data_IF_311506933363
#
_entry.id   IF_311506933363
#
_cell.length_a   1.000
_cell.length_b   1.000
_cell.length_c   1.000
_cell.angle_alpha   90.00
_cell.angle_beta   90.00
_cell.angle_gamma   90.00
#
_symmetry.space_group_name_H-M   'P 1'
#
loop_
_entity.id
_entity.type
_entity.pdbx_description
1 polymer ?
#
# COMPACT_ATOMS: atom_id res chain seq x y z
N UNK A 1 7.46 20.45 -1.01
CA UNK A 1 6.84 19.01 -0.94
C UNK A 1 6.11 19.48 -0.10
N UNK A 2 4.84 19.21 -0.35
CA UNK A 2 4.01 19.62 0.76
C UNK A 2 3.13 18.47 1.80
N UNK A 3 3.47 17.12 1.05
CA UNK A 3 3.63 15.58 1.53
C UNK A 3 4.67 14.67 1.68
N UNK A 4 5.84 15.61 2.08
CA UNK A 4 7.02 14.77 1.84
C UNK A 4 7.42 13.33 2.19
N UNK A 5 6.56 13.25 3.21
CA UNK A 5 6.36 12.11 4.36
C UNK A 5 5.17 11.73 5.15
N UNK A 6 4.83 10.62 5.42
CA UNK A 6 3.79 10.53 6.24
C UNK A 6 4.35 10.84 8.00
N UNK A 7 3.27 11.32 8.90
CA UNK A 7 3.56 12.16 10.05
C UNK A 7 3.56 10.85 10.84
N UNK A 8 3.26 9.47 10.80
CA UNK A 8 3.37 8.47 11.41
C UNK A 8 3.88 6.91 10.62
N UNK A 9 4.18 5.94 10.83
CA UNK A 9 3.93 4.66 10.50
C UNK A 9 2.94 4.20 10.76
N UNK A 10 2.75 3.24 9.90
CA UNK A 10 1.42 2.22 10.25
C UNK A 10 1.91 0.91 9.30
N UNK A 11 1.22 -0.10 9.59
CA UNK A 11 1.49 -2.11 9.54
C UNK A 11 0.25 -2.28 8.67
N UNK A 12 -1.17 -1.24 7.58
CA UNK A 12 -1.30 -1.70 6.65
C UNK A 12 -1.17 -2.40 5.15
N UNK A 13 -0.18 -2.26 5.21
CA UNK A 13 0.74 -2.78 4.07
C UNK A 13 0.20 -2.27 3.15
N UNK A 14 -1.39 -2.27 2.65
CA UNK A 14 -2.46 -2.31 1.17
C UNK A 14 -3.39 -1.51 2.43
N UNK A 15 -4.07 -1.02 1.64
CA UNK A 15 -5.37 -0.74 1.63
C UNK A 15 -6.59 -1.26 0.66
N UNK A 16 -7.44 -2.17 0.94
CA UNK A 16 -8.21 -2.59 -0.23
C UNK A 16 -9.53 -2.61 0.18
N UNK A 17 -10.50 -2.42 -1.19
CA UNK A 17 -11.99 -3.67 -1.04
C UNK A 17 -11.90 -3.75 -2.45
N UNK A 18 -11.63 -5.22 -2.37
CA UNK A 18 -11.37 -6.75 -3.06
C UNK A 18 -12.93 -6.50 -4.31
N UNK A 19 -14.31 -6.51 -3.31
CA UNK A 19 -14.91 -7.00 -4.11
C UNK A 19 -15.92 -5.54 -4.97
N UNK A 20 -15.14 -4.19 -4.59
CA UNK A 20 -14.89 -3.59 -5.62
C UNK A 20 -14.01 -3.52 -6.97
N UNK A 21 -12.77 -4.15 -6.12
CA UNK A 21 -11.41 -4.20 -6.92
C UNK A 21 -10.47 -2.82 -7.25
N UNK A 22 -10.51 -2.23 -5.73
CA UNK A 22 -10.04 -1.04 -5.22
C UNK A 22 -8.69 -1.76 -4.64
N UNK A 23 -7.70 -0.79 -4.35
CA UNK A 23 -6.23 -1.10 -4.19
C UNK A 23 -5.71 -0.06 -4.07
N UNK A 24 -5.55 0.03 -2.70
CA UNK A 24 -4.51 1.47 -2.87
C UNK A 24 -3.18 1.49 -1.93
N UNK A 25 -2.12 1.71 -1.98
CA UNK A 25 -0.68 1.45 -1.75
C UNK A 25 -0.01 2.70 -1.76
N UNK A 26 1.34 2.63 -0.95
CA UNK A 26 2.22 3.60 -0.84
C UNK A 26 3.08 3.58 0.19
N UNK A 27 4.00 4.72 0.43
CA UNK A 27 4.76 4.41 1.36
C UNK A 27 4.65 4.94 2.79
N UNK A 28 3.27 5.54 2.74
CA UNK A 28 2.80 5.87 4.03
C UNK A 28 1.27 4.96 4.51
N UNK A 29 1.44 3.82 3.91
CA UNK A 29 0.85 2.65 4.25
C UNK A 29 2.00 1.58 5.48
N UNK A 30 3.25 1.91 5.06
CA UNK A 30 4.21 1.05 6.08
C UNK A 30 5.11 2.35 6.86
N UNK A 31 6.43 2.51 6.19
CA UNK A 31 7.15 3.60 7.47
C UNK A 31 7.64 4.85 7.04
N UNK A 32 6.86 4.85 5.90
CA UNK A 32 7.40 6.46 4.82
C UNK A 32 8.63 6.49 4.50
N UNK A 33 9.11 5.50 4.08
CA UNK A 33 10.30 5.29 3.62
C UNK A 33 9.91 4.62 1.80
N UNK A 34 11.21 4.66 0.86
CA UNK A 34 10.99 4.02 0.13
C UNK A 34 10.74 2.52 -0.47
N UNK A 35 11.28 2.13 0.70
CA UNK A 35 11.27 0.49 0.66
C UNK A 35 9.82 0.22 1.17
N UNK A 36 9.07 1.08 2.14
CA UNK A 36 7.70 0.86 2.23
C UNK A 36 6.79 1.32 1.38
N UNK A 37 7.31 2.17 0.20
CA UNK A 37 6.51 2.55 -1.08
C UNK A 37 6.27 1.05 -1.88
N UNK A 38 7.54 0.69 -2.18
CA UNK A 38 7.78 -0.89 -2.79
C UNK A 38 7.20 -1.67 -2.23
N UNK A 39 7.53 -2.14 -0.90
CA UNK A 39 6.61 -3.54 -0.35
C UNK A 39 5.20 -3.21 -0.68
N UNK A 40 4.79 -1.81 -0.20
CA UNK A 40 2.77 -1.64 -0.03
C UNK A 40 2.49 -1.88 -2.08
N UNK A 41 3.58 -1.89 -2.63
CA UNK A 41 3.29 -2.31 -4.35
C UNK A 41 3.19 -3.29 -4.41
N UNK A 42 4.13 -3.80 -3.88
CA UNK A 42 3.95 -5.31 -4.26
C UNK A 42 2.74 -6.02 -3.34
N UNK A 43 2.23 -6.07 -2.34
CA UNK A 43 1.22 -6.41 -1.43
C UNK A 43 0.61 -6.09 -2.50
N UNK A 44 0.09 -5.16 -2.74
CA UNK A 44 -1.15 -4.32 -3.65
C UNK A 44 -1.55 -5.92 -5.14
N UNK A 45 -0.22 -6.20 -5.67
CA UNK A 45 -0.12 -6.23 -6.56
C UNK A 45 -0.88 -8.22 -6.20
N UNK A 46 -0.23 -8.54 -5.02
CA UNK A 46 -0.45 -9.92 -4.74
C UNK A 46 -1.60 -10.47 -4.49
N UNK A 47 -2.47 -8.95 -3.78
CA UNK A 47 -3.87 -9.13 -3.33
C UNK A 47 -4.82 -9.19 -4.48
N UNK A 48 -4.48 -8.22 -5.16
CA UNK A 48 -5.27 -8.23 -7.15
C UNK A 48 -5.57 -9.45 -7.39
N UNK A 49 -3.97 -10.12 -7.40
CA UNK A 49 -3.51 -11.07 -8.40
C UNK A 49 -4.25 -12.55 -7.08
N UNK A 50 -4.13 -12.91 -6.44
CA UNK A 50 -5.07 -13.69 -4.65
C UNK A 50 -6.41 -13.79 -5.84
N UNK A 51 -7.45 -12.37 -5.39
CA UNK A 51 -8.50 -11.76 -5.77
C UNK A 51 -9.41 -12.44 -7.12
N UNK A 52 -7.89 -12.38 -8.21
CA UNK A 52 -8.47 -12.37 -9.43
C UNK A 52 -8.22 -14.04 -9.56
N UNK A 53 -7.57 -15.23 -9.01
CA UNK A 53 -7.90 -16.58 -9.14
C UNK A 53 -9.04 -17.51 -8.52
#
# INVERSE_FOLDING_TARGET
WLYARPASSHEWGVLADADLGLYVCGDWCLSGRVEGAWLSGQEAARRLHAHLQ
#
